data_IF_644766736514
#
_entry.id   IF_644766736514
#
_cell.length_a   1.000
_cell.length_b   1.000
_cell.length_c   1.000
_cell.angle_alpha   90.00
_cell.angle_beta   90.00
_cell.angle_gamma   90.00
#
_symmetry.space_group_name_H-M   'P 1'
#
loop_
_entity.id
_entity.type
_entity.pdbx_description
1 polymer ?
#
# COMPACT_ATOMS: atom_id res chain seq x y z
N UNK A 1 13.38 -7.63 21.77
CA UNK A 1 13.25 -8.98 20.51
C UNK A 1 12.59 -9.70 20.41
N UNK A 2 12.48 -10.85 19.91
CA UNK A 2 12.09 -12.48 19.93
C UNK A 2 13.42 -12.94 20.49
N UNK A 3 13.65 -13.90 21.16
CA UNK A 3 15.16 -14.13 21.47
C UNK A 3 15.74 -14.87 20.36
N UNK A 4 16.89 -15.18 20.57
CA UNK A 4 17.64 -15.92 19.25
C UNK A 4 17.45 -17.32 19.35
N UNK A 5 17.01 -17.59 20.75
CA UNK A 5 16.39 -19.24 21.30
C UNK A 5 15.47 -19.48 20.81
N UNK A 6 14.18 -18.81 21.06
CA UNK A 6 12.85 -18.73 20.46
C UNK A 6 12.94 -18.46 19.17
N UNK A 7 13.88 -18.09 17.81
CA UNK A 7 13.59 -17.59 16.73
C UNK A 7 13.90 -18.93 16.21
N UNK A 8 15.80 -19.81 16.67
CA UNK A 8 15.90 -21.25 16.61
C UNK A 8 15.21 -22.39 16.63
N UNK A 9 14.41 -22.51 18.11
CA UNK A 9 13.25 -23.33 17.97
C UNK A 9 12.12 -23.51 17.28
N UNK A 10 11.48 -22.13 16.55
CA UNK A 10 10.54 -21.93 15.70
C UNK A 10 11.23 -22.50 14.42
N UNK A 11 12.23 -22.09 13.83
CA UNK A 11 12.98 -22.74 12.77
C UNK A 11 13.07 -23.69 13.18
N UNK A 12 13.82 -24.76 13.81
CA UNK A 12 13.24 -26.28 14.40
C UNK A 12 11.78 -26.27 14.00
N UNK A 13 11.35 -26.71 14.65
CA UNK A 13 9.84 -27.07 14.80
C UNK A 13 8.85 -26.96 13.20
N UNK A 14 9.37 -25.43 12.76
CA UNK A 14 8.97 -25.30 11.85
C UNK A 14 8.59 -25.93 10.38
N UNK A 15 7.91 -27.01 10.24
CA UNK A 15 8.01 -27.78 8.47
C UNK A 15 7.17 -27.14 7.73
N UNK A 16 7.80 -26.29 6.60
CA UNK A 16 7.62 -25.82 5.52
C UNK A 16 6.40 -26.63 4.85
N UNK A 17 6.20 -27.92 5.19
CA UNK A 17 5.12 -28.80 4.17
C UNK A 17 4.09 -28.54 4.98
N UNK A 18 4.04 -28.93 6.60
CA UNK A 18 2.72 -28.48 7.43
C UNK A 18 2.09 -27.24 7.15
N UNK A 19 3.01 -26.24 7.25
CA UNK A 19 2.56 -24.78 7.18
C UNK A 19 1.60 -24.18 5.47
N UNK A 20 2.64 -24.90 4.62
CA UNK A 20 2.22 -24.80 3.40
C UNK A 20 0.64 -25.74 2.72
N UNK A 21 0.88 -26.94 3.50
CA UNK A 21 -0.55 -27.39 3.45
C UNK A 21 -1.66 -27.03 3.50
N UNK A 22 -1.56 -25.80 4.96
CA UNK A 22 -2.99 -25.43 5.93
C UNK A 22 -3.64 -23.99 4.08
N UNK A 23 -2.83 -23.99 2.73
CA UNK A 23 -2.97 -23.15 2.22
C UNK A 23 -2.96 -23.87 0.70
N UNK A 24 -2.55 -24.63 0.30
CA UNK A 24 -1.60 -25.39 -1.10
C UNK A 24 -2.59 -26.47 -0.80
N UNK A 25 -2.93 -26.99 -1.36
CA UNK A 25 -3.21 -28.81 -1.82
C UNK A 25 -1.97 -29.21 -2.63
N UNK A 26 -1.51 -29.65 -1.38
CA UNK A 26 -0.03 -30.28 -2.05
C UNK A 26 0.04 -31.89 -2.58
N UNK A 27 0.41 -32.47 -3.88
CA UNK A 27 0.38 -34.05 -4.13
C UNK A 27 2.02 -34.02 -3.91
N UNK A 28 2.07 -35.22 -3.92
CA UNK A 28 3.73 -36.11 -3.64
C UNK A 28 3.73 -36.29 -5.48
N UNK A 29 4.79 -35.77 -5.41
CA UNK A 29 5.54 -36.33 -6.51
C UNK A 29 7.12 -36.56 -6.51
N UNK A 30 7.63 -37.89 -6.13
CA UNK A 30 8.37 -38.31 -5.95
C UNK A 30 9.15 -38.03 -4.46
N UNK A 31 10.24 -37.38 -4.19
CA UNK A 31 10.60 -37.00 -2.82
C UNK A 31 9.93 -35.45 -2.22
N UNK A 32 9.71 -35.18 -3.13
CA UNK A 32 9.05 -33.60 -2.94
C UNK A 32 7.30 -33.70 -2.79
N UNK A 33 6.51 -32.26 -2.40
CA UNK A 33 5.54 -32.23 -2.70
C UNK A 33 4.74 -30.53 -3.84
N UNK A 34 4.26 -31.03 -4.62
CA UNK A 34 3.78 -30.11 -5.30
C UNK A 34 2.44 -29.66 -5.83
N UNK A 35 2.06 -28.29 -5.78
CA UNK A 35 0.71 -28.02 -5.69
C UNK A 35 0.59 -26.46 -6.37
N UNK A 36 -0.84 -25.71 -6.98
CA UNK A 36 -0.36 -24.65 -7.65
C UNK A 36 -0.09 -23.16 -7.04
N UNK A 37 0.85 -22.62 -7.36
CA UNK A 37 1.31 -21.34 -6.36
C UNK A 37 0.42 -20.28 -5.55
N UNK A 38 0.34 -20.16 -4.84
CA UNK A 38 -0.70 -19.52 -4.06
C UNK A 38 0.13 -17.66 -4.18
N UNK A 39 0.84 -17.15 -4.58
CA UNK A 39 1.18 -16.15 -4.94
C UNK A 39 1.15 -15.84 -6.42
N UNK A 40 0.77 -16.89 -7.47
CA UNK A 40 0.47 -15.99 -8.55
C UNK A 40 -0.50 -17.19 -9.58
N UNK A 41 -1.26 -16.76 -10.58
CA UNK A 41 -2.32 -17.29 -11.38
C UNK A 41 -1.29 -18.23 -11.94
N UNK A 42 -1.59 -19.69 -12.01
CA UNK A 42 -1.14 -20.83 -12.89
C UNK A 42 -2.25 -22.17 -12.77
N UNK A 43 -2.05 -22.57 -14.27
CA UNK A 43 -3.14 -24.07 -14.64
C UNK A 43 -2.56 -24.86 -14.16
N UNK A 44 -0.79 -25.23 -14.25
CA UNK A 44 0.05 -26.31 -14.41
C UNK A 44 0.61 -25.84 -12.96
N UNK A 45 0.59 -27.23 -12.09
CA UNK A 45 1.29 -27.00 -10.72
C UNK A 45 3.00 -27.00 -10.93
N UNK A 46 3.36 -25.58 -10.30
CA UNK A 46 4.93 -25.34 -10.33
C UNK A 46 5.24 -24.87 -9.33
N UNK A 47 4.73 -25.10 -8.26
CA UNK A 47 5.09 -24.80 -6.91
C UNK A 47 5.73 -25.95 -5.68
N UNK A 48 6.41 -26.20 -5.62
CA UNK A 48 7.23 -27.31 -4.80
C UNK A 48 7.75 -26.99 -3.82
N UNK A 49 7.36 -28.04 -2.88
CA UNK A 49 7.73 -27.66 -1.39
C UNK A 49 8.94 -29.17 -1.41
N UNK A 50 9.99 -28.94 -0.60
CA UNK A 50 11.06 -30.02 -0.29
C UNK A 50 10.88 -30.32 1.19
N UNK A 51 10.42 -31.65 1.58
CA UNK A 51 10.13 -31.41 2.89
C UNK A 51 11.80 -31.90 3.52
N UNK A 52 12.56 -32.63 2.51
CA UNK A 52 13.98 -33.07 3.26
C UNK A 52 15.15 -31.66 3.57
N UNK A 53 14.79 -30.65 2.75
CA UNK A 53 15.63 -29.13 2.85
C UNK A 53 14.78 -28.07 3.42
N UNK A 54 13.69 -28.48 3.88
CA UNK A 54 12.01 -27.83 4.85
C UNK A 54 12.19 -26.42 3.94
N UNK A 55 12.12 -25.95 2.64
CA UNK A 55 12.22 -25.38 1.66
C UNK A 55 10.95 -25.08 0.78
N UNK A 56 10.16 -24.13 0.01
CA UNK A 56 9.57 -24.39 -1.06
C UNK A 56 10.30 -23.26 -1.85
N UNK A 57 9.71 -23.71 -3.52
CA UNK A 57 10.12 -22.77 -4.69
C UNK A 57 9.00 -22.95 -5.29
N UNK A 58 8.39 -22.13 -6.04
CA UNK A 58 8.00 -21.67 -7.41
C UNK A 58 8.76 -21.55 -8.54
N UNK A 59 8.96 -22.53 -9.56
CA UNK A 59 9.35 -22.50 -10.68
C UNK A 59 8.59 -21.48 -11.85
N UNK A 60 7.26 -21.04 -11.48
CA UNK A 60 6.85 -20.59 -12.38
C UNK A 60 7.65 -18.62 -12.03
N UNK A 61 7.22 -18.14 -10.62
CA UNK A 61 7.05 -17.18 -10.38
C UNK A 61 8.58 -16.80 -9.39
N UNK A 62 9.59 -17.68 -9.49
CA UNK A 62 10.88 -17.82 -8.46
C UNK A 62 10.75 -17.34 -7.22
N UNK A 63 9.70 -17.41 -6.63
CA UNK A 63 8.98 -17.48 -5.25
C UNK A 63 10.16 -18.30 -4.41
N UNK A 64 10.33 -18.60 -2.96
CA UNK A 64 11.03 -19.31 -2.41
C UNK A 64 11.42 -19.09 -1.35
N UNK A 65 11.69 -19.68 -0.51
CA UNK A 65 12.36 -19.77 1.03
C UNK A 65 11.92 -20.73 2.09
N UNK A 66 12.02 -20.71 3.87
CA UNK A 66 11.22 -21.35 4.08
C UNK A 66 9.73 -21.36 5.01
N UNK A 67 9.41 -21.72 6.05
CA UNK A 67 8.31 -21.35 6.44
C UNK A 67 7.98 -20.19 6.73
N UNK A 68 8.56 -19.11 7.69
CA UNK A 68 8.72 -18.24 8.01
C UNK A 68 8.39 -17.05 6.32
N UNK A 69 9.36 -17.23 5.51
CA UNK A 69 8.91 -16.75 4.27
C UNK A 69 7.88 -16.59 4.08
N UNK A 70 7.37 -18.11 3.77
CA UNK A 70 6.11 -18.17 2.95
C UNK A 70 4.89 -17.66 4.19
N UNK A 71 4.97 -17.49 4.84
CA UNK A 71 3.81 -16.84 5.79
C UNK A 71 3.95 -15.05 5.94
N UNK A 72 5.30 -14.77 5.51
CA UNK A 72 5.83 -13.49 5.22
C UNK A 72 5.14 -12.96 4.50
N UNK A 73 5.17 -14.13 2.99
CA UNK A 73 4.65 -13.40 1.36
C UNK A 73 3.22 -13.91 1.56
N UNK A 74 2.41 -14.93 2.20
CA UNK A 74 1.50 -15.27 2.20
C UNK A 74 0.36 -14.32 3.00
N UNK A 75 0.96 -13.89 4.08
CA UNK A 75 -0.31 -13.10 5.26
C UNK A 75 0.04 -11.82 5.00
N UNK A 76 1.77 -11.30 4.12
CA UNK A 76 1.89 -9.79 4.06
C UNK A 76 2.44 -10.09 6.08
N UNK A 77 2.80 -10.46 6.47
CA UNK A 77 3.62 -10.35 8.16
C UNK A 77 4.82 -9.38 7.61
N UNK A 78 5.09 -8.96 8.97
CA UNK A 78 6.52 -8.80 8.76
C UNK A 78 7.58 -9.83 9.55
N UNK A 79 8.55 -9.83 9.47
CA UNK A 79 9.42 -10.96 9.98
C UNK A 79 8.67 -11.49 11.43
N UNK A 80 8.78 -10.55 12.17
CA UNK A 80 8.50 -10.64 14.13
C UNK A 80 7.11 -11.34 14.31
N UNK A 81 6.16 -10.67 13.10
CA UNK A 81 4.62 -10.87 13.29
C UNK A 81 4.59 -12.55 12.99
N UNK A 82 5.35 -12.90 11.47
CA UNK A 82 5.74 -14.35 11.16
C UNK A 82 5.97 -15.43 12.27
N UNK A 83 6.92 -15.01 12.85
CA UNK A 83 7.51 -15.65 13.87
C UNK A 83 6.57 -15.98 14.95
N UNK A 84 6.08 -14.53 15.90
CA UNK A 84 4.74 -14.95 16.64
C UNK A 84 3.75 -15.64 16.47
N UNK A 85 3.53 -15.51 15.06
CA UNK A 85 2.51 -16.48 14.29
C UNK A 85 2.75 -17.65 14.44
N UNK A 86 3.98 -18.53 14.02
CA UNK A 86 4.53 -19.93 13.99
C UNK A 86 4.53 -20.30 15.66
N UNK A 87 5.07 -19.49 16.38
CA UNK A 87 5.25 -19.72 17.99
C UNK A 87 3.80 -20.33 18.28
N UNK A 88 2.63 -19.25 18.16
CA UNK A 88 1.16 -19.92 18.14
C UNK A 88 1.27 -21.12 17.82
N UNK A 89 0.97 -21.18 16.64
CA UNK A 89 0.60 -22.38 16.19
C UNK A 89 1.52 -23.25 16.55
N UNK A 90 2.70 -23.48 17.20
CA UNK A 90 3.25 -24.39 17.17
C UNK A 90 3.19 -24.68 19.16
N UNK A 91 2.78 -23.55 19.64
CA UNK A 91 3.00 -23.64 21.39
C UNK A 91 4.07 -23.54 22.08
N UNK A 92 5.10 -22.53 20.85
CA UNK A 92 6.12 -22.33 21.34
C UNK A 92 6.25 -20.62 22.31
N UNK A 93 6.83 -21.01 23.52
CA UNK A 93 6.30 -19.63 24.24
C UNK A 93 7.25 -18.90 23.95
N UNK A 94 6.86 -17.76 23.65
CA UNK A 94 8.19 -16.57 22.91
C UNK A 94 8.76 -15.81 23.81
N UNK A 95 10.61 -16.13 24.20
CA UNK A 95 11.04 -15.58 24.91
C UNK A 95 11.83 -13.91 24.38
N UNK A 96 11.23 -13.01 24.96
CA UNK A 96 12.08 -11.91 24.06
C UNK A 96 13.11 -11.44 25.32
N UNK A 97 13.81 -11.36 24.14
CA UNK A 97 15.12 -10.36 25.29
C UNK A 97 15.42 -9.62 25.58
N UNK A 98 16.05 -9.04 26.95
CA UNK A 98 15.92 -7.98 28.04
C UNK A 98 15.81 -6.90 27.27
N UNK A 99 14.21 -6.47 26.87
CA UNK A 99 14.23 -5.00 26.47
C UNK A 99 14.51 -3.61 27.13
N UNK A 100 15.40 -3.16 26.99
CA UNK A 100 15.72 -2.11 28.02
C UNK A 100 14.43 -1.69 28.12
N UNK A 101 13.85 -1.02 29.57
CA UNK A 101 12.74 -0.07 30.09
C UNK A 101 12.12 0.57 29.43
N UNK A 102 13.20 1.29 28.48
CA UNK A 102 12.47 2.55 27.67
C UNK A 102 12.02 1.71 26.79
N UNK A 103 12.42 0.74 25.88
CA UNK A 103 11.80 0.08 24.51
C UNK A 103 10.39 -0.88 25.27
N UNK A 104 10.06 -0.99 26.35
CA UNK A 104 8.94 -1.46 26.72
C UNK A 104 8.03 -0.20 26.73
N UNK A 105 8.15 0.72 27.81
CA UNK A 105 7.58 1.50 27.47
C UNK A 105 7.35 2.36 26.36
N UNK A 106 7.89 2.80 25.05
CA UNK A 106 7.80 2.86 23.89
C UNK A 106 6.39 1.72 23.30
N UNK A 107 6.50 0.33 23.19
CA UNK A 107 6.04 -0.40 22.70
C UNK A 107 4.37 -0.10 23.53
N UNK A 108 4.54 -0.29 24.87
CA UNK A 108 3.05 0.21 25.42
C UNK A 108 2.37 1.27 25.33
N UNK A 109 3.19 1.97 24.78
CA UNK A 109 2.84 3.69 24.21
C UNK A 109 2.25 3.60 22.87
N UNK A 110 2.44 2.39 21.77
CA UNK A 110 2.25 2.44 20.58
C UNK A 110 1.09 1.58 20.39
N UNK A 111 0.78 0.22 21.93
CA UNK A 111 -0.17 -0.05 22.14
C UNK A 111 -1.52 0.93 22.41
N UNK A 112 -0.78 1.68 23.13
CA UNK A 112 -2.18 2.07 23.63
C UNK A 112 -2.62 3.13 23.08
N UNK A 113 -1.96 3.98 21.89
CA UNK A 113 -2.60 4.84 20.42
C UNK A 113 -3.13 3.82 19.40
N UNK A 114 -3.00 2.46 19.69
CA UNK A 114 -3.91 1.85 18.68
C UNK A 114 -5.00 1.92 19.54
N UNK A 115 -5.11 1.31 20.37
CA UNK A 115 -6.45 1.73 20.92
C UNK A 115 -7.31 2.55 21.08
N UNK A 116 -6.33 3.76 21.17
CA UNK A 116 -7.38 5.04 21.02
C UNK A 116 -7.66 5.38 19.70
N UNK A 117 -7.23 4.85 18.40
CA UNK A 117 -7.44 4.59 17.27
C UNK A 117 -8.65 3.63 16.96
N UNK A 118 -8.65 2.45 17.64
CA UNK A 118 -9.52 1.69 17.24
C UNK A 118 -11.20 2.44 18.16
N UNK A 119 -10.97 2.54 19.24
CA UNK A 119 -12.16 3.00 19.77
C UNK A 119 -12.30 4.49 19.01
N UNK A 120 -11.66 5.14 18.00
CA UNK A 120 -12.30 6.71 17.92
C UNK A 120 -13.14 5.73 16.40
N UNK A 121 -12.24 4.78 15.66
CA UNK A 121 -12.65 4.44 14.79
C UNK A 121 -14.30 3.71 14.90
N UNK A 122 -14.52 3.25 15.91
CA UNK A 122 -15.93 2.55 16.21
C UNK A 122 -16.70 3.93 16.70
N UNK A 123 -16.62 4.92 17.65
CA UNK A 123 -17.45 5.85 17.29
C UNK A 123 -17.85 6.69 16.42
N UNK A 124 -16.97 6.64 15.06
CA UNK A 124 -16.92 7.62 14.26
C UNK A 124 -18.15 6.56 12.87
N UNK A 125 -18.04 4.99 13.19
CA UNK A 125 -18.81 4.47 12.61
C UNK A 125 -20.22 3.86 13.56
N UNK A 126 -20.30 4.16 14.72
CA UNK A 126 -21.76 4.39 15.32
C UNK A 126 -22.19 5.85 15.01
N UNK A 127 -21.81 6.85 15.04
CA UNK A 127 -21.92 8.48 14.51
C UNK A 127 -22.30 8.31 13.23
N UNK A 128 -22.04 7.91 12.54
CA UNK A 128 -22.74 7.38 10.89
C UNK A 128 -24.22 6.93 11.06
N UNK A 129 -24.44 5.88 11.99
CA UNK A 129 -26.06 5.47 11.87
C UNK A 129 -26.80 6.01 12.79
N UNK A 130 -26.27 7.51 13.80
CA UNK A 130 -27.20 8.11 14.40
C UNK A 130 -27.91 8.85 13.11
N UNK A 131 -29.42 9.77 13.64
CA UNK A 131 -29.91 10.53 12.58
C UNK A 131 -29.40 11.53 11.83
N UNK A 132 -28.07 12.04 12.90
CA UNK A 132 -27.44 13.39 11.94
C UNK A 132 -26.55 12.69 10.99
N UNK A 133 -25.68 11.57 11.40
CA UNK A 133 -24.80 11.00 10.38
C UNK A 133 -25.40 10.28 9.03
N UNK A 134 -26.71 9.86 8.92
CA UNK A 134 -27.32 9.38 8.24
C UNK A 134 -28.25 10.68 7.42
N UNK A 135 -28.29 11.16 7.64
CA UNK A 135 -28.83 12.56 6.93
C UNK A 135 -27.63 13.60 6.32
N UNK A 136 -26.38 13.35 7.01
CA UNK A 136 -25.50 13.96 6.55
C UNK A 136 -24.47 13.05 5.93
N UNK A 137 -23.57 12.18 6.60
CA UNK A 137 -22.69 11.29 6.08
C UNK A 137 -23.31 10.24 5.39
N UNK A 138 -23.99 9.44 5.91
CA UNK A 138 -24.66 8.41 4.59
C UNK A 138 -24.75 9.08 3.14
N UNK A 139 -26.14 9.81 3.77
CA UNK A 139 -26.72 11.27 2.42
C UNK A 139 -25.04 11.46 1.19
N UNK A 140 -24.12 11.61 2.08
CA UNK A 140 -22.96 12.04 1.19
C UNK A 140 -22.63 10.87 0.39
N UNK A 141 -22.36 9.81 1.71
CA UNK A 141 -21.72 8.74 0.60
C UNK A 141 -22.38 7.74 -0.18
N UNK A 142 -23.94 7.92 0.00
CA UNK A 142 -24.90 7.58 -1.53
C UNK A 142 -25.17 8.50 -2.46
N UNK A 143 -24.84 10.03 -2.19
CA UNK A 143 -24.83 10.70 -3.40
C UNK A 143 -23.30 10.22 -4.20
N UNK A 144 -22.60 10.39 -3.65
CA UNK A 144 -21.33 9.95 -4.26
C UNK A 144 -21.62 8.36 -4.47
N UNK A 145 -22.03 7.51 -5.16
CA UNK A 145 -22.58 6.11 -5.44
C UNK A 145 -22.31 5.19 -4.53
N UNK A 146 -21.80 5.31 -3.59
CA UNK A 146 -20.85 4.43 -3.06
C UNK A 146 -22.32 3.39 -2.64
N UNK A 147 -21.84 2.45 -2.06
CA UNK A 147 -23.19 1.00 -1.19
C UNK A 147 -22.69 1.18 -0.33
N UNK A 148 -23.25 0.11 0.65
CA UNK A 148 -23.26 -0.12 1.85
C UNK A 148 -22.18 -1.04 2.27
N UNK A 149 -22.09 -1.90 1.41
CA UNK A 149 -20.35 -3.18 1.34
C UNK A 149 -19.65 -2.59 0.99
N UNK A 150 -19.43 -1.59 0.48
CA UNK A 150 -18.25 -0.16 0.47
C UNK A 150 -17.69 0.46 1.91
N UNK A 151 -18.82 0.85 1.87
CA UNK A 151 -18.60 1.67 3.56
C UNK A 151 -18.51 1.01 4.43
N UNK A 152 -18.82 -0.45 4.18
CA UNK A 152 -18.47 -1.20 6.15
C UNK A 152 -16.80 -1.62 5.64
N UNK A 153 -16.70 -2.16 4.47
CA UNK A 153 -15.57 -2.90 3.64
C UNK A 153 -13.94 -1.89 4.31
N UNK A 154 -14.54 -0.07 3.92
CA UNK A 154 -13.51 0.27 4.37
C UNK A 154 -13.45 1.09 6.15
N UNK A 155 -14.70 0.82 6.06
CA UNK A 155 -15.03 0.98 7.79
C UNK A 155 -15.31 2.59 7.79
N UNK A 156 -15.79 3.70 6.65
CA UNK A 156 -16.49 4.88 6.61
C UNK A 156 -17.10 5.50 7.80
N UNK A 157 -16.71 6.44 7.97
CA UNK A 157 -17.59 7.17 9.42
C UNK A 157 -17.41 8.35 9.55
N UNK A 158 -18.32 9.04 10.08
CA UNK A 158 -19.02 10.36 10.69
C UNK A 158 -18.46 11.08 11.36
N UNK A 159 -18.32 11.96 11.91
CA UNK A 159 -17.66 13.15 12.94
C UNK A 159 -18.65 14.58 12.97
N UNK A 160 -19.58 14.57 14.35
CA UNK A 160 -20.55 14.88 14.11
C UNK A 160 -20.17 16.73 14.81
N UNK A 161 -21.25 17.73 14.62
CA UNK A 161 -21.35 18.63 14.38
C UNK A 161 -20.68 19.24 16.11
N UNK A 162 -20.83 18.45 16.97
CA UNK A 162 -20.09 19.17 18.24
C UNK A 162 -18.60 19.63 18.41
N UNK A 163 -18.61 20.48 19.32
CA UNK A 163 -17.21 20.81 19.67
C UNK A 163 -16.11 19.79 20.29
N UNK A 164 -17.02 18.82 20.86
CA UNK A 164 -16.20 18.15 22.03
C UNK A 164 -16.88 16.59 22.04
N UNK A 165 -17.85 16.28 21.10
CA UNK A 165 -18.53 15.30 21.38
C UNK A 165 -17.20 13.80 21.19
N UNK A 166 -16.60 13.67 20.44
CA UNK A 166 -15.77 12.51 20.70
C UNK A 166 -14.52 12.78 21.65
N UNK A 167 -13.74 14.00 22.11
CA UNK A 167 -13.38 14.03 23.02
C UNK A 167 -13.09 13.81 24.70
N UNK A 168 -15.05 14.40 24.36
CA UNK A 168 -15.65 14.26 26.42
C UNK A 168 -16.30 12.30 26.56
N UNK A 169 -16.71 12.19 25.15
CA UNK A 169 -17.10 10.57 25.03
C UNK A 169 -15.74 9.51 25.22
N UNK A 170 -14.24 10.41 24.28
CA UNK A 170 -13.39 9.45 25.28
C UNK A 170 -12.92 9.36 26.85
N UNK A 171 -12.70 10.62 27.08
CA UNK A 171 -12.60 11.01 28.74
C UNK A 171 -13.40 9.86 29.48
N UNK A 172 -15.03 10.05 29.36
CA UNK A 172 -15.52 8.85 29.73
C UNK A 172 -15.24 8.07 29.60
N UNK A 173 -14.57 7.28 28.92
CA UNK A 173 -14.40 5.30 28.46
C UNK A 173 -12.66 5.70 29.36
N UNK A 174 -12.20 6.45 30.11
CA UNK A 174 -11.00 6.73 30.60
C UNK A 174 -9.81 7.01 29.80
N UNK A 175 -10.05 7.64 28.63
CA UNK A 175 -9.03 7.62 27.87
C UNK A 175 -7.99 8.86 28.23
N UNK A 176 -6.87 8.89 27.84
CA UNK A 176 -6.00 10.47 28.70
C UNK A 176 -6.08 11.74 27.26
N UNK A 177 -6.45 12.49 27.82
CA UNK A 177 -6.63 13.48 26.19
C UNK A 177 -5.22 13.84 25.89
N UNK A 178 -4.00 13.52 26.60
CA UNK A 178 -3.13 13.84 25.35
C UNK A 178 -2.68 13.25 24.88
N UNK A 179 -2.96 11.74 24.60
CA UNK A 179 -3.10 10.74 23.26
C UNK A 179 -3.77 11.06 22.56
N UNK A 180 -5.26 11.69 23.02
CA UNK A 180 -6.29 12.31 21.57
C UNK A 180 -6.02 13.16 20.68
N UNK A 181 -4.47 14.14 21.45
CA UNK A 181 -4.24 15.17 20.90
C UNK A 181 -2.64 14.75 19.93
N UNK A 182 -2.01 13.86 21.08
CA UNK A 182 -1.20 12.98 19.69
C UNK A 182 -1.63 12.71 18.79
N UNK A 183 -2.44 12.25 18.96
CA UNK A 183 -3.12 11.31 17.29
C UNK A 183 -4.01 12.54 16.35
N UNK A 184 -3.83 13.45 17.11
CA UNK A 184 -4.72 14.14 16.19
C UNK A 184 -6.11 14.19 16.09
N UNK A 185 -6.66 13.47 17.00
CA UNK A 185 -8.11 13.28 17.40
C UNK A 185 -8.70 14.57 18.39
N UNK A 186 -8.06 15.37 18.91
CA UNK A 186 -8.40 16.27 19.64
C UNK A 186 -7.41 17.44 19.86
N UNK A 187 -7.98 18.74 19.26
CA UNK A 187 -7.13 19.63 18.73
C UNK A 187 -6.08 20.61 20.17
N UNK A 188 -5.14 21.26 20.10
CA UNK A 188 -4.49 21.49 21.07
C UNK A 188 -5.22 22.71 22.38
N UNK A 189 -6.74 22.80 21.86
CA UNK A 189 -7.78 23.97 22.34
C UNK A 189 -8.54 23.07 22.58
N UNK A 190 -8.46 21.71 23.04
CA UNK A 190 -9.33 20.40 23.59
C UNK A 190 -10.92 20.41 23.08
N UNK A 191 -10.97 20.63 21.15
CA UNK A 191 -11.92 20.57 20.65
C UNK A 191 -11.87 19.34 19.80
N UNK A 192 -12.94 18.95 19.01
CA UNK A 192 -13.02 17.63 18.30
C UNK A 192 -11.62 18.03 17.14
N UNK A 193 -11.08 17.46 16.33
CA UNK A 193 -9.81 17.72 15.47
C UNK A 193 -10.75 17.24 14.28
N UNK A 194 -11.78 16.45 14.01
CA UNK A 194 -13.00 16.57 13.06
C UNK A 194 -13.97 16.67 13.65
N UNK A 195 -14.02 17.68 12.59
CA UNK A 195 -15.60 18.28 12.88
C UNK A 195 -16.69 18.35 11.77
N UNK A 196 -17.53 17.47 11.39
CA UNK A 196 -18.80 17.78 10.51
C UNK A 196 -17.99 17.28 9.60
N UNK A 197 -17.38 16.10 9.51
CA UNK A 197 -16.62 15.20 7.98
C UNK A 197 -16.81 13.83 8.59
N UNK A 198 -17.39 13.62 6.78
CA UNK A 198 -17.02 12.19 6.55
C UNK A 198 -15.33 11.69 6.66
N UNK A 199 -15.29 10.86 7.31
CA UNK A 199 -13.84 9.91 8.29
C UNK A 199 -13.90 8.63 7.35
N UNK A 200 -12.36 9.03 6.73
CA UNK A 200 -11.79 7.74 6.37
C UNK A 200 -10.64 6.99 6.86
N UNK A 201 -10.50 6.03 7.22
CA UNK A 201 -9.87 4.88 8.24
C UNK A 201 -8.44 4.64 7.36
N UNK A 202 -7.37 4.92 7.93
CA UNK A 202 -5.66 4.29 7.70
C UNK A 202 -5.39 3.01 8.18
N UNK A 203 -5.51 1.99 7.51
CA UNK A 203 -4.78 0.81 8.02
C UNK A 203 -3.38 0.45 7.85
N UNK A 204 -2.57 -0.11 8.54
CA UNK A 204 -1.67 -0.48 8.37
C UNK A 204 -1.68 -2.11 7.76
N UNK A 205 -0.78 -2.67 7.21
CA UNK A 205 -0.99 -3.75 7.07
C UNK A 205 -1.46 -4.86 7.75
N UNK A 206 -1.49 -4.98 8.62
CA UNK A 206 -1.90 -5.93 9.58
C UNK A 206 -3.41 -5.89 9.94
N UNK A 207 -4.11 -4.54 9.05
CA UNK A 207 -5.57 -4.38 9.58
C UNK A 207 -6.09 -3.36 10.61
N UNK A 208 -4.83 -2.74 11.40
CA UNK A 208 -5.16 -2.24 12.55
C UNK A 208 -5.21 -0.67 11.99
N UNK A 209 -6.29 0.36 12.64
CA UNK A 209 -6.37 1.48 12.42
C UNK A 209 -5.03 2.30 12.94
N UNK A 210 -4.96 3.44 12.10
CA UNK A 210 -3.26 4.35 12.22
C UNK A 210 -3.47 5.33 12.35
N UNK A 211 -4.68 6.07 11.82
CA UNK A 211 -5.15 7.36 11.86
C UNK A 211 -6.31 7.55 10.53
N UNK A 212 -6.48 8.69 10.43
CA UNK A 212 -8.27 9.44 9.85
C UNK A 212 -7.41 10.07 8.43
N UNK A 213 -8.77 9.77 7.44
CA UNK A 213 -9.14 10.98 6.56
C UNK A 213 -10.12 11.83 6.67
N UNK A 214 -10.13 12.90 6.70
CA UNK A 214 -11.85 13.78 7.21
C UNK A 214 -11.81 15.04 5.94
N UNK A 215 -13.06 14.53 4.90
CA UNK A 215 -13.89 15.71 4.14
C UNK A 215 -14.42 16.00 4.90
N UNK A 216 -14.36 17.49 4.55
CA UNK A 216 -16.03 18.72 5.30
C UNK A 216 -16.78 18.33 3.90
N UNK A 217 -17.99 18.36 4.40
CA UNK A 217 -19.30 18.66 3.25
C UNK A 217 -19.70 20.00 3.14
N UNK A 218 -20.05 20.66 4.22
CA UNK A 218 -19.99 22.65 3.64
C UNK A 218 -18.53 22.84 2.72
N UNK A 219 -18.85 23.85 2.30
CA UNK A 219 -17.86 24.66 1.30
C UNK A 219 -17.80 25.78 2.57
N UNK A 220 -16.56 25.25 3.17
CA UNK A 220 -16.30 26.84 3.85
C UNK A 220 -14.89 27.51 3.63
N UNK A 221 -14.87 28.07 3.40
CA UNK A 221 -13.21 28.92 2.84
C UNK A 221 -11.68 29.05 3.53
N UNK A 222 -12.46 28.75 4.83
CA UNK A 222 -11.64 29.34 6.02
C UNK A 222 -11.08 27.64 6.85
N UNK A 223 -11.83 26.43 5.84
CA UNK A 223 -11.51 24.88 6.68
C UNK A 223 -11.00 24.50 5.82
N UNK A 224 -9.70 23.55 5.70
CA UNK A 224 -9.24 22.64 4.03
C UNK A 224 -10.49 21.94 3.89
N UNK A 225 -10.90 21.16 2.79
CA UNK A 225 -11.97 20.74 2.03
C UNK A 225 -11.18 19.13 2.78
N UNK A 226 -9.94 18.33 2.94
CA UNK A 226 -9.09 17.28 3.24
C UNK A 226 -8.31 17.43 4.40
N UNK A 227 -8.38 16.45 5.83
CA UNK A 227 -7.36 16.72 6.61
C UNK A 227 -7.08 15.04 7.31
N UNK A 228 -6.29 15.14 7.42
CA UNK A 228 -5.52 14.36 7.11
C UNK A 228 -4.81 14.18 9.44
N UNK A 229 -5.38 13.09 9.64
CA UNK A 229 -4.64 12.52 11.04
C UNK A 229 -2.58 13.42 11.02
N UNK A 230 -2.38 13.82 11.86
CA UNK A 230 -0.86 14.59 12.28
C UNK A 230 0.03 13.28 12.19
N UNK A 231 1.51 13.49 11.92
CA UNK A 231 2.39 12.55 11.76
C UNK A 231 2.23 12.12 13.57
N UNK A 232 2.65 10.85 13.53
CA UNK A 232 2.57 10.44 15.26
C UNK A 232 3.31 8.66 15.33
N UNK A 233 3.68 8.60 16.36
CA UNK A 233 4.61 7.00 16.45
C UNK A 233 3.55 5.95 15.53
N UNK A 234 2.67 5.95 15.24
CA UNK A 234 1.67 4.67 14.77
C UNK A 234 1.42 5.55 13.04
N UNK A 235 1.56 6.64 12.73
CA UNK A 235 1.02 7.31 11.56
C UNK A 235 2.39 8.05 10.64
N UNK A 236 2.47 7.55 9.67
CA UNK A 236 3.26 8.19 9.22
C UNK A 236 2.92 8.48 7.18
N UNK A 237 2.29 9.56 6.87
CA UNK A 237 1.72 9.88 5.81
C UNK A 237 2.40 9.58 4.59
N UNK A 238 3.70 9.82 4.75
CA UNK A 238 5.03 9.23 3.84
C UNK A 238 5.26 7.90 3.32
N UNK A 239 4.94 7.12 4.54
CA UNK A 239 4.95 5.64 4.66
C UNK A 239 3.46 4.71 4.88
N UNK A 240 2.65 5.81 4.03
CA UNK A 240 1.12 4.98 4.73
C UNK A 240 0.45 5.49 2.88
N UNK A 241 -0.30 3.82 2.02
CA UNK A 241 -1.16 4.49 1.04
C UNK A 241 -2.72 3.68 1.97
N UNK A 242 -3.64 4.78 1.33
CA UNK A 242 -4.86 4.76 1.26
C UNK A 242 -5.65 3.40 0.69
N UNK A 243 -6.59 2.28 0.97
CA UNK A 243 -6.89 1.14 0.27
C UNK A 243 -5.74 -0.27 0.73
N UNK A 244 -4.66 0.62 1.06
CA UNK A 244 -3.47 -1.00 0.59
C UNK A 244 -3.57 -1.93 1.43
N UNK A 245 -3.86 -2.27 2.46
CA UNK A 245 -4.78 -3.57 3.15
C UNK A 245 -5.79 -3.67 2.47
N UNK A 246 -6.87 -3.06 1.69
CA UNK A 246 -8.15 -4.07 1.18
C UNK A 246 -7.58 -4.44 0.10
N UNK A 247 -6.74 -3.68 -0.39
CA UNK A 247 -6.35 -3.75 -1.70
C UNK A 247 -4.73 -5.05 -2.48
N UNK A 248 -4.05 -5.15 -1.51
CA UNK A 248 -3.21 -6.28 -1.11
C UNK A 248 -2.91 -7.53 -1.67
N UNK A 249 -4.18 -8.46 -1.57
CA UNK A 249 -4.19 -9.59 -2.25
C UNK A 249 -4.70 -9.57 -3.79
N UNK A 250 -5.69 -8.55 -4.26
CA UNK A 250 -5.83 -8.39 -5.28
C UNK A 250 -4.51 -7.87 -6.59
N UNK A 251 -3.90 -6.62 -5.99
CA UNK A 251 -2.39 -5.86 -6.49
C UNK A 251 -1.59 -7.59 -6.97
N UNK A 252 -1.69 -8.37 -6.13
CA UNK A 252 -0.94 -10.00 -5.92
C UNK A 252 -1.61 -10.86 -7.11
N UNK A 253 -2.82 -11.03 -6.96
CA UNK A 253 -3.50 -11.54 -8.02
C UNK A 253 -3.38 -11.02 -9.33
N UNK A 254 -3.57 -9.43 -9.84
CA UNK A 254 -2.92 -8.87 -10.96
C UNK A 254 -1.87 -8.97 -10.98
N UNK A 255 -0.72 -9.27 -10.33
CA UNK A 255 0.35 -8.99 -10.54
C UNK A 255 0.25 -7.07 -10.69
N UNK A 256 -0.12 -6.40 -10.37
CA UNK A 256 -0.10 -4.64 -10.86
C UNK A 256 -1.31 -3.70 -9.97
N UNK A 257 -0.38 -2.83 -9.53
CA UNK A 257 -0.98 -1.50 -8.46
C UNK A 257 -1.58 -0.21 -9.36
N UNK A 258 -2.63 -0.33 -8.98
CA UNK A 258 -2.97 1.53 -9.70
C UNK A 258 -3.08 2.08 -8.67
N UNK A 259 -2.08 3.04 -8.98
CA UNK A 259 -2.21 4.53 -7.49
C UNK A 259 -3.03 5.85 -8.58
N UNK A 260 -4.13 6.03 -7.79
CA UNK A 260 -4.49 7.71 -7.77
C UNK A 260 -4.10 8.29 -6.56
N UNK A 261 -4.88 9.27 -6.75
CA UNK A 261 -4.96 10.56 -6.06
C UNK A 261 -5.47 10.44 -4.80
N UNK A 262 -6.82 10.35 -4.84
CA UNK A 262 -7.92 10.66 -3.75
C UNK A 262 -8.45 9.23 -2.86
N UNK A 263 -9.63 9.59 -1.86
CA UNK A 263 -10.08 8.26 -1.41
C UNK A 263 -11.08 7.77 -2.15
N UNK A 264 -12.02 8.77 -2.53
CA UNK A 264 -13.01 8.72 -3.52
C UNK A 264 -12.95 7.71 -5.07
N UNK A 265 -11.75 7.89 -5.31
CA UNK A 265 -11.23 7.34 -6.57
C UNK A 265 -10.73 5.78 -5.93
N UNK A 266 -10.23 5.64 -4.95
CA UNK A 266 -10.08 4.19 -4.67
C UNK A 266 -11.52 3.66 -4.15
N UNK A 267 -11.97 4.23 -3.37
CA UNK A 267 -13.80 3.75 -3.26
C UNK A 267 -14.71 2.85 -4.20
N UNK A 268 -14.63 4.20 -5.29
CA UNK A 268 -15.27 4.02 -6.55
C UNK A 268 -14.88 2.73 -7.39
N UNK A 269 -12.80 2.83 -7.49
CA UNK A 269 -12.60 1.98 -8.66
C UNK A 269 -12.70 0.45 -7.86
N UNK A 270 -12.71 0.47 -6.55
CA UNK A 270 -13.11 -0.59 -5.54
C UNK A 270 -14.42 -1.20 -5.37
N UNK A 271 -15.46 -0.44 -5.96
CA UNK A 271 -16.76 -1.00 -5.77
C UNK A 271 -16.69 -1.76 -6.93
N UNK A 272 -16.85 -0.79 -8.07
CA UNK A 272 -16.67 -1.63 -9.47
C UNK A 272 -15.60 -2.87 -10.08
N UNK A 273 -15.09 -3.61 -8.66
CA UNK A 273 -14.23 -4.45 -9.02
C UNK A 273 -13.15 -4.62 -9.32
N UNK A 274 -12.12 -3.48 -9.50
CA UNK A 274 -11.20 -3.02 -9.84
C UNK A 274 -10.43 -2.66 -8.64
N UNK A 275 -9.82 -3.36 -7.64
CA UNK A 275 -9.32 -4.03 -6.19
C UNK A 275 -8.35 -3.67 -6.51
N UNK A 276 -6.97 -3.42 -7.06
CA UNK A 276 -5.83 -3.63 -6.79
C UNK A 276 -5.44 -2.29 -7.01
N UNK A 277 -6.30 -1.18 -6.12
CA UNK A 277 -6.08 0.61 -5.98
C UNK A 277 -5.74 1.03 -5.11
N UNK A 278 -4.99 1.95 -5.08
CA UNK A 278 -4.39 3.06 -3.51
C UNK A 278 -4.22 3.98 -3.96
N UNK A 279 -4.16 4.75 -2.93
CA UNK A 279 -3.73 6.20 -2.93
C UNK A 279 -2.74 6.69 -2.33
N UNK A 280 -1.96 7.73 -2.64
CA UNK A 280 -1.62 8.23 -2.22
C UNK A 280 -1.74 9.77 -1.01
N UNK A 281 -3.20 10.09 -0.91
CA UNK A 281 -4.00 10.66 -0.28
C UNK A 281 -3.06 12.18 0.20
N UNK A 282 -2.83 13.00 -1.40
CA UNK A 282 -2.40 14.46 -0.93
C UNK A 282 -1.28 14.67 -0.41
N UNK A 283 -0.32 13.58 -0.62
CA UNK A 283 0.96 13.96 -0.43
C UNK A 283 1.52 13.47 -2.31
N UNK A 284 2.87 14.44 -2.36
CA UNK A 284 3.97 14.11 -3.44
C UNK A 284 4.39 12.45 -3.43
N UNK A 285 4.21 11.65 -4.14
CA UNK A 285 4.79 10.00 -4.20
C UNK A 285 6.03 10.33 -3.49
N UNK A 286 6.85 9.67 -2.71
CA UNK A 286 7.28 9.17 -1.98
C UNK A 286 8.35 7.62 -1.97
N UNK A 287 9.38 7.83 -1.94
CA UNK A 287 10.49 6.41 -1.80
C UNK A 287 10.05 5.25 -0.85
N UNK A 288 9.25 5.61 -0.23
CA UNK A 288 8.97 4.68 1.04
C UNK A 288 7.32 3.90 0.98
N UNK A 289 7.04 4.85 0.07
CA UNK A 289 5.06 4.40 -0.58
C UNK A 289 5.33 3.41 -1.74
N UNK A 290 6.11 4.03 -2.38
CA UNK A 290 6.60 3.07 -3.88
C UNK A 290 7.46 2.04 -3.43
N UNK A 291 8.01 1.76 -1.63
CA UNK A 291 8.62 0.51 -1.57
C UNK A 291 7.58 -0.33 -0.99
N UNK A 292 6.55 0.72 -0.33
CA UNK A 292 4.79 -0.39 -0.04
C UNK A 292 4.63 -1.48 -1.30
N UNK A 293 4.21 -0.39 -2.32
CA UNK A 293 3.77 -0.98 -3.64
C UNK A 293 4.88 -2.47 -3.80
N UNK A 294 6.34 -1.94 -3.59
CA UNK A 294 6.94 -3.24 -4.16
C UNK A 294 6.49 -4.49 -3.65
N UNK A 295 6.46 -4.43 -2.32
CA UNK A 295 6.11 -5.30 -1.50
C UNK A 295 5.11 -6.76 -2.00
N UNK A 296 4.12 -5.93 -3.17
CA UNK A 296 3.23 -6.74 -3.47
C UNK A 296 3.51 -7.03 -4.96
N UNK A 297 4.01 -6.26 -5.99
CA UNK A 297 4.18 -6.36 -7.31
C UNK A 297 5.48 -5.36 -7.71
N UNK A 298 6.32 -5.40 -8.85
CA UNK A 298 6.86 -4.93 -9.20
C UNK A 298 6.25 -3.98 -10.72
N UNK A 299 4.85 -3.92 -10.72
CA UNK A 299 4.36 -2.97 -11.82
C UNK A 299 3.48 -2.16 -10.70
N UNK A 300 3.51 -1.51 -11.37
CA UNK A 300 2.59 0.17 -11.45
C UNK A 300 1.48 0.60 -12.25
N UNK A 301 0.66 1.48 -12.37
CA UNK A 301 -0.26 1.95 -13.29
C UNK A 301 -0.56 3.26 -12.39
N UNK A 302 -0.13 4.38 -12.63
CA UNK A 302 -0.43 5.37 -12.57
C UNK A 302 -1.42 6.34 -13.21
N UNK A 303 -2.57 6.40 -12.29
CA UNK A 303 -3.64 7.58 -13.21
C UNK A 303 -4.03 9.07 -12.73
N UNK A 304 -3.98 9.35 -14.01
CA UNK A 304 -3.79 11.08 -13.66
C UNK A 304 -5.38 11.63 -14.06
N UNK A 305 -5.73 12.28 -13.41
CA UNK A 305 -6.61 13.28 -14.06
C UNK A 305 -6.40 13.47 -15.10
N UNK A 306 -7.58 14.26 -15.97
CA UNK A 306 -7.76 14.52 -17.11
C UNK A 306 -6.94 16.07 -17.35
N UNK A 307 -6.44 16.71 -16.59
CA UNK A 307 -6.02 18.25 -16.12
C UNK A 307 -4.74 18.31 -16.76
N UNK A 308 -4.37 19.22 -17.74
CA UNK A 308 -2.85 19.15 -18.78
C UNK A 308 -2.14 19.90 -17.60
N UNK A 309 -2.48 20.80 -16.73
CA UNK A 309 -1.29 21.31 -15.71
C UNK A 309 -0.82 20.74 -14.28
N UNK A 310 -1.66 19.09 -13.92
CA UNK A 310 -1.14 18.51 -13.21
C UNK A 310 -0.31 17.26 -13.64
N UNK A 311 -0.32 17.03 -14.95
CA UNK A 311 0.17 16.42 -15.88
C UNK A 311 1.83 16.04 -15.84
N UNK A 312 2.37 17.49 -16.13
CA UNK A 312 3.94 17.82 -15.96
C UNK A 312 4.62 17.33 -15.10
N UNK A 313 4.04 17.85 -13.75
CA UNK A 313 4.45 18.16 -12.35
C UNK A 313 4.40 16.79 -11.40
N UNK A 314 3.42 15.84 -12.06
CA UNK A 314 3.33 14.55 -11.42
C UNK A 314 4.07 13.57 -12.24
N UNK A 315 4.49 13.97 -13.22
CA UNK A 315 5.39 13.11 -14.28
C UNK A 315 6.65 12.96 -13.16
N UNK A 316 7.37 14.20 -13.09
CA UNK A 316 8.49 14.43 -12.40
C UNK A 316 9.06 13.50 -11.23
N UNK A 317 7.72 13.01 -10.16
CA UNK A 317 7.97 12.39 -8.96
C UNK A 317 7.99 10.48 -9.76
N UNK A 318 7.67 10.26 -10.79
CA UNK A 318 7.67 9.22 -11.41
C UNK A 318 9.09 8.40 -11.36
N UNK A 319 9.95 9.12 -11.34
CA UNK A 319 11.69 8.40 -11.39
C UNK A 319 11.90 7.58 -10.16
N UNK A 320 10.81 7.90 -9.19
CA UNK A 320 11.36 7.46 -7.88
C UNK A 320 10.64 5.69 -8.22
N UNK A 321 9.81 5.59 -8.89
CA UNK A 321 9.23 3.63 -8.98
C UNK A 321 10.80 3.14 -9.91
N UNK A 322 11.09 4.17 -11.09
CA UNK A 322 12.44 3.08 -12.01
C UNK A 322 13.32 3.23 -10.72
N UNK A 323 13.75 4.40 -9.59
CA UNK A 323 15.32 3.96 -8.50
C UNK A 323 14.64 3.05 -7.95
N UNK A 324 13.30 2.11 -7.37
CA UNK A 324 12.84 0.90 -6.45
C UNK A 324 13.13 0.03 -7.11
N UNK A 325 13.02 0.01 -9.15
CA UNK A 325 12.99 -0.93 -9.72
C UNK A 325 11.63 -1.44 -10.01
N UNK A 326 10.55 -1.13 -9.87
CA UNK A 326 8.85 -0.97 -10.26
C UNK A 326 8.82 -0.25 -11.66
N UNK A 327 8.60 -1.16 -12.40
CA UNK A 327 7.95 -0.73 -13.65
C UNK A 327 6.57 0.06 -13.66
N UNK A 328 6.60 1.65 -14.45
CA UNK A 328 5.47 2.16 -14.46
C UNK A 328 4.94 2.55 -15.20
N UNK A 329 3.44 2.07 -15.87
CA UNK A 329 2.74 3.28 -16.98
C UNK A 329 1.80 4.14 -16.61
N UNK A 330 2.00 4.96 -16.94
CA UNK A 330 0.94 6.14 -16.82
C UNK A 330 -0.14 6.31 -17.90
N UNK A 331 -1.31 6.20 -17.20
CA UNK A 331 -3.02 6.86 -17.99
C UNK A 331 -3.46 7.58 -17.58
N UNK A 332 -3.43 8.43 -18.49
CA UNK A 332 -3.90 9.73 -18.35
C UNK A 332 -5.67 9.76 -19.23
N UNK A 333 -6.32 10.50 -17.69
CA UNK A 333 -8.11 10.15 -18.49
C UNK A 333 -8.42 11.45 -19.27
N UNK A 334 -9.55 10.90 -19.81
CA UNK A 334 -10.09 12.20 -20.45
C UNK A 334 -10.61 13.44 -19.92
N UNK A 335 -9.94 14.73 -20.71
CA UNK A 335 -10.33 15.93 -19.94
C UNK A 335 -11.71 16.35 -19.64
N UNK A 336 -11.30 16.67 -18.36
CA UNK A 336 -12.82 17.11 -17.13
C UNK A 336 -13.27 15.79 -16.48
N UNK A 337 -12.40 14.18 -16.83
CA UNK A 337 -12.28 13.14 -15.71
C UNK A 337 -11.67 12.89 -15.00
N UNK A 338 -12.34 12.52 -13.52
CA UNK A 338 -11.40 11.85 -12.72
C UNK A 338 -12.05 10.48 -12.68
N UNK A 339 -10.59 9.41 -11.36
CA UNK A 339 -11.27 8.28 -11.87
C UNK A 339 -12.61 7.78 -11.53
N UNK A 340 -13.36 8.14 -10.08
CA UNK A 340 -14.47 8.35 -9.86
C UNK A 340 -15.60 7.99 -11.02
N UNK A 341 -15.50 9.80 -11.63
CA UNK A 341 -16.85 9.67 -12.70
C UNK A 341 -16.50 9.25 -13.92
N UNK A 342 -15.31 8.51 -14.40
CA UNK A 342 -14.73 7.93 -15.45
C UNK A 342 -15.34 6.68 -15.21
N UNK A 343 -15.19 5.50 -14.20
CA UNK A 343 -15.17 4.57 -14.23
C UNK A 343 -16.75 4.16 -13.97
N UNK A 344 -17.75 5.50 -12.97
CA UNK A 344 -19.04 5.45 -13.10
C UNK A 344 -19.99 5.71 -14.49
N UNK A 345 -19.08 6.11 -14.85
CA UNK A 345 -19.63 6.51 -16.80
C UNK A 345 -19.63 5.57 -17.66
N UNK A 346 -18.72 4.68 -17.83
CA UNK A 346 -18.23 4.09 -18.80
C UNK A 346 -18.46 2.02 -18.50
N UNK A 347 -18.36 1.87 -16.96
CA UNK A 347 -18.47 1.08 -16.37
C UNK A 347 -16.92 0.09 -16.34
N UNK A 348 -16.86 -1.08 -15.41
CA UNK A 348 -15.72 -1.32 -15.05
C UNK A 348 -14.81 -1.97 -16.22
N UNK A 349 -15.85 -3.07 -17.33
CA UNK A 349 -15.02 -3.35 -18.58
C UNK A 349 -14.76 -2.93 -19.15
N UNK A 350 -14.73 -1.64 -19.66
CA UNK A 350 -14.43 -0.58 -20.64
C UNK A 350 -13.27 0.15 -19.84
N UNK A 351 -13.45 0.54 -18.37
CA UNK A 351 -12.70 1.28 -17.65
C UNK A 351 -11.05 0.16 -17.73
N UNK A 352 -11.16 -1.15 -17.53
CA UNK A 352 -9.91 -1.74 -17.89
C UNK A 352 -9.47 -2.01 -18.91
N UNK A 353 -10.30 -1.81 -19.97
CA UNK A 353 -9.81 -1.78 -21.34
C UNK A 353 -9.24 -0.74 -21.80
N UNK A 354 -10.04 0.65 -21.49
CA UNK A 354 -9.09 1.79 -21.89
C UNK A 354 -7.68 1.91 -20.44
N UNK A 355 -7.92 1.46 -19.87
CA UNK A 355 -6.64 1.58 -18.79
C UNK A 355 -5.36 0.43 -19.70
N UNK A 356 -5.88 -0.82 -20.47
CA UNK A 356 -4.72 -1.32 -20.74
C UNK A 356 -4.23 -0.71 -22.21
N UNK A 357 -5.22 -0.28 -23.33
CA UNK A 357 -4.99 0.70 -24.24
C UNK A 357 -4.21 2.06 -24.34
N UNK A 358 -4.11 2.56 -23.28
CA UNK A 358 -4.07 3.92 -23.28
C UNK A 358 -2.81 3.93 -21.69
N UNK A 359 -2.42 2.72 -21.22
CA UNK A 359 -1.39 2.86 -20.25
C UNK A 359 0.14 2.64 -21.15
N UNK A 360 0.97 3.61 -21.32
CA UNK A 360 2.09 4.07 -22.34
C UNK A 360 2.93 3.84 -21.06
N UNK A 361 4.25 3.03 -21.06
CA UNK A 361 5.31 3.23 -20.20
C UNK A 361 5.30 4.79 -19.73
N UNK A 362 6.56 4.93 -18.82
CA UNK A 362 6.80 6.33 -18.33
C UNK A 362 7.56 6.95 -19.42
N UNK A 363 8.37 5.98 -19.34
CA UNK A 363 9.91 6.57 -20.77
C UNK A 363 9.26 7.27 -22.32
N UNK A 364 8.81 6.15 -22.87
CA UNK A 364 7.81 6.71 -23.96
C UNK A 364 6.88 7.69 -23.76
N UNK A 365 6.17 7.97 -23.03
CA UNK A 365 5.16 8.91 -22.71
C UNK A 365 5.87 10.52 -22.14
N UNK A 366 7.15 10.30 -22.13
CA UNK A 366 7.73 11.08 -21.30
C UNK A 366 8.85 11.53 -22.18
N UNK A 367 9.05 10.81 -23.58
CA UNK A 367 9.52 11.33 -24.62
C UNK A 367 8.58 11.80 -25.74
N UNK A 368 7.55 11.59 -25.81
CA UNK A 368 6.71 12.01 -26.74
C UNK A 368 6.30 13.25 -26.30
N UNK A 369 5.88 13.92 -24.92
CA UNK A 369 5.44 14.94 -24.74
C UNK A 369 7.12 15.85 -24.84
N UNK A 370 8.19 15.44 -24.46
CA UNK A 370 9.14 16.42 -25.21
C UNK A 370 9.08 16.71 -26.46
N UNK A 371 9.27 15.63 -27.12
CA UNK A 371 8.99 15.92 -28.54
C UNK A 371 7.47 16.86 -29.14
N UNK A 372 7.12 17.03 -28.36
CA UNK A 372 5.67 17.56 -29.07
C UNK A 372 5.85 19.13 -28.09
N UNK A 373 6.03 19.54 -27.06
CA UNK A 373 5.92 20.55 -25.86
C UNK A 373 6.72 21.51 -26.52
N UNK A 374 8.41 21.15 -26.99
CA UNK A 374 9.78 21.36 -27.07
C UNK A 374 9.86 21.55 -28.42
N UNK A 375 9.22 21.40 -29.53
CA UNK A 375 9.42 21.30 -31.23
C UNK A 375 9.91 22.59 -31.15
N UNK A 376 9.66 23.94 -30.96
CA UNK A 376 10.59 25.14 -31.37
C UNK A 376 11.05 25.68 -30.00
N UNK A 377 11.62 24.97 -29.53
CA UNK A 377 12.64 25.62 -28.48
C UNK A 377 13.97 24.17 -27.70
N UNK A 378 14.99 24.02 -28.80
CA UNK A 378 16.43 23.36 -28.82
C UNK A 378 17.00 23.58 -27.60
N UNK A 379 16.63 24.82 -26.31
CA UNK A 379 17.69 24.77 -25.68
C UNK A 379 16.79 23.58 -24.18
N UNK A 380 15.62 23.77 -23.87
CA UNK A 380 15.11 23.49 -23.24
C UNK A 380 14.38 21.81 -23.78
N UNK A 381 14.30 21.87 -25.28
CA UNK A 381 14.47 20.55 -25.47
C UNK A 381 15.49 19.64 -25.17
N UNK A 382 16.61 20.40 -25.05
CA UNK A 382 18.10 19.65 -24.70
C UNK A 382 18.33 19.06 -23.08
N UNK A 383 17.48 20.20 -22.74
CA UNK A 383 17.52 20.10 -20.87
C UNK A 383 16.42 18.95 -20.48
N UNK A 384 15.72 18.84 -20.92
CA UNK A 384 14.36 17.58 -20.57
C UNK A 384 14.91 16.24 -21.17
N UNK A 385 15.97 16.35 -22.49
CA UNK A 385 16.35 15.08 -23.03
C UNK A 385 17.47 14.43 -21.83
N UNK A 386 18.45 15.04 -21.42
CA UNK A 386 19.17 15.00 -20.30
C UNK A 386 18.16 14.77 -19.52
N UNK A 387 17.54 14.93 -18.80
CA UNK A 387 16.90 14.71 -17.53
C UNK A 387 16.21 12.78 -17.52
N UNK A 388 15.58 12.99 -19.35
CA UNK A 388 14.96 11.40 -19.68
C UNK A 388 15.88 10.53 -19.49
N UNK A 389 17.23 10.84 -20.24
CA UNK A 389 18.80 10.30 -19.86
C UNK A 389 18.92 10.06 -18.53
N UNK A 390 18.61 10.38 -18.02
CA UNK A 390 19.04 10.28 -16.26
C UNK A 390 17.99 9.36 -15.58
N UNK A 391 16.46 9.79 -15.83
CA UNK A 391 15.55 9.00 -15.80
C UNK A 391 16.05 7.08 -16.52
N UNK A 392 16.40 7.13 -17.61
CA UNK A 392 16.98 5.64 -18.10
C UNK A 392 18.07 5.05 -17.30
N UNK A 393 19.07 6.19 -16.54
CA UNK A 393 19.93 5.66 -16.32
C UNK A 393 19.68 4.90 -14.67
N UNK A 394 18.89 5.09 -14.05
CA UNK A 394 17.94 4.47 -12.99
C UNK A 394 17.38 3.20 -12.97
N UNK A 395 16.98 2.71 -13.96
CA UNK A 395 16.73 1.31 -14.56
C UNK A 395 17.82 0.94 -14.04
N UNK A 396 17.97 -0.07 -13.34
CA UNK A 396 18.92 -0.94 -12.68
C UNK A 396 19.55 -2.33 -13.60
N UNK A 397 18.56 -2.67 -14.51
CA UNK A 397 18.67 -3.87 -15.43
C UNK A 397 19.83 -3.68 -16.61
N UNK A 398 19.89 -2.20 -16.55
CA UNK A 398 21.05 -1.91 -18.17
C UNK A 398 21.90 -1.67 -17.19
N UNK A 399 22.30 -1.33 -16.63
CA UNK A 399 24.01 -1.41 -16.05
C UNK A 399 24.31 -2.97 -15.22
N UNK A 400 23.99 -3.73 -15.30
CA UNK A 400 24.03 -5.12 -15.72
C UNK A 400 24.58 -5.50 -17.17
N UNK A 401 25.13 -5.66 -17.59
CA UNK A 401 25.75 -5.82 -18.95
C UNK A 401 27.06 -6.70 -18.44
N UNK A 402 26.10 -8.01 -18.54
CA UNK A 402 27.30 -9.26 -18.40
C UNK A 402 28.55 -8.36 -18.90
N UNK A 403 29.54 -8.88 -18.44
CA UNK A 403 30.60 -8.73 -19.59
C UNK A 403 30.71 -9.59 -20.48
N UNK A 404 31.10 -8.69 -22.00
CA UNK A 404 31.31 -9.40 -22.74
C UNK A 404 32.30 -10.35 -23.14
N UNK A 405 31.97 -11.65 -23.88
CA UNK A 405 32.81 -12.91 -23.63
C UNK A 405 34.25 -12.32 -24.21
N UNK A 406 34.32 -11.01 -25.19
CA UNK A 406 35.62 -10.39 -25.30
C UNK A 406 36.14 -9.45 -24.09
N UNK A 407 35.79 -9.47 -23.26
CA UNK A 407 36.43 -8.68 -21.96
C UNK A 407 36.84 -9.40 -21.18
N UNK A 408 36.50 -11.18 -21.56
CA UNK A 408 37.22 -11.99 -20.45
C UNK A 408 38.04 -12.60 -21.46
N UNK A 409 38.37 -12.06 -22.85
CA UNK A 409 40.05 -12.60 -23.31
C UNK A 409 41.10 -12.24 -23.35
N UNK A 410 40.71 -9.97 -23.47
CA UNK A 410 41.85 -9.15 -22.45
C UNK A 410 42.56 -9.59 -21.25
N UNK A 411 42.03 -10.03 -20.34
CA UNK A 411 42.60 -10.66 -19.14
C UNK A 411 43.85 -11.74 -18.96
N UNK A 412 43.98 -12.20 -20.07
CA UNK A 412 44.50 -13.66 -20.24
C UNK A 412 45.53 -13.29 -21.50
N UNK A 413 46.60 -12.35 -21.66
CA UNK A 413 47.78 -11.55 -21.65
C UNK A 413 48.92 -12.07 -20.55
N UNK A 414 49.80 -13.64 -20.74
CA UNK A 414 50.86 -13.69 -19.92
C UNK A 414 52.03 -11.97 -20.30
N UNK A 415 52.18 -11.71 -19.06
CA UNK A 415 53.53 -11.12 -19.06
C UNK A 415 54.45 -11.45 -19.39
N UNK A 416 55.22 -11.43 -20.62
CA UNK A 416 56.21 -11.92 -21.07
C UNK A 416 57.23 -10.94 -20.94
N UNK A 417 58.04 -11.30 -19.63
CA UNK A 417 59.68 -11.16 -19.90
C UNK A 417 60.26 -9.66 -20.43
#
# INVERSE_FOLDING_TARGET
>A
MISRKTIDEIFNVAQVEDIVNDYVNLKRRGVNLIGLCPFHNEKTPSFTVSPAKNLYKCFGCGKGGNAVNFIMEHESFTYPEALKYLAQKYNIKVEEDEQTDEAIEAQKKRESLLLVNEMAFSFFKEQLQTEEGKSIGLSYYKHRGLNERTIELFGLGYSPRGSREFTDFAIQKGYREELLKELGLTSSHGRDFYRERVIFPFYNLSGKIIGFGGRILKDNAKAPKYLNSPESEIYNKRKSLYGLYQARSDIRKKDSCILVEGYTDVLSLHQNEIKNVVASSGTSLTVEQVGLIKRFTENAIVLYDGDAAGQKAALRGLDIFLEQGVNVKVVVLPAGQDPDSYVQEIGSSEFEAYIKEHGADFILRRARLIQQDYKNDPIQKSLEINELVRSIALISCLLYTSPSPRDRTRSRMPSSA
#
